data_IF_042756647345
#
_entry.id   IF_042756647345
#
_cell.length_a   1.000
_cell.length_b   1.000
_cell.length_c   1.000
_cell.angle_alpha   90.00
_cell.angle_beta   90.00
_cell.angle_gamma   90.00
#
_symmetry.space_group_name_H-M   'P 1'
#
loop_
_entity.id
_entity.type
_entity.pdbx_description
1 polymer ?
#
# COMPACT_ATOMS: atom_id res chain seq x y z
N UNK A 1 21.48 -21.57 -12.75
CA UNK A 1 20.08 -20.96 -12.75
C UNK A 1 20.16 -21.14 -11.45
N UNK A 2 19.29 -20.13 -11.05
CA UNK A 2 18.82 -19.34 -9.46
C UNK A 2 17.62 -20.39 -9.32
N UNK A 3 17.81 -20.79 -8.16
CA UNK A 3 16.88 -21.86 -7.62
C UNK A 3 15.33 -21.30 -7.16
N UNK A 4 14.43 -21.85 -7.87
CA UNK A 4 13.01 -21.46 -7.95
C UNK A 4 12.41 -21.45 -6.52
N UNK A 5 12.30 -20.21 -6.36
CA UNK A 5 11.75 -19.57 -4.69
C UNK A 5 10.13 -20.26 -4.51
N UNK A 6 9.72 -20.70 -3.77
CA UNK A 6 8.37 -21.33 -3.05
C UNK A 6 7.26 -20.99 -2.41
N UNK A 7 6.35 -21.08 -2.07
CA UNK A 7 5.65 -21.02 -0.71
C UNK A 7 6.39 -21.63 0.84
N UNK A 8 7.25 -22.89 0.25
CA UNK A 8 7.70 -23.56 1.53
C UNK A 8 9.02 -22.97 1.80
N UNK A 9 9.75 -21.56 1.17
CA UNK A 9 10.65 -20.67 1.44
C UNK A 9 10.39 -19.89 2.53
N UNK A 10 9.26 -19.93 3.33
CA UNK A 10 8.78 -18.71 3.94
C UNK A 10 7.75 -19.02 4.95
N UNK A 11 8.18 -18.40 6.70
CA UNK A 11 7.13 -18.92 7.49
C UNK A 11 6.33 -17.76 7.96
N UNK A 12 5.41 -18.05 7.94
CA UNK A 12 4.20 -16.76 8.36
C UNK A 12 3.95 -16.33 9.89
N UNK A 13 4.08 -15.08 10.35
CA UNK A 13 4.37 -14.79 11.61
C UNK A 13 3.06 -14.30 11.94
N UNK A 14 2.55 -13.20 11.15
CA UNK A 14 1.40 -12.59 11.27
C UNK A 14 0.37 -11.87 10.43
N UNK A 15 -0.93 -11.77 9.92
CA UNK A 15 -0.99 -11.31 9.29
C UNK A 15 -1.18 -9.36 9.35
N UNK A 16 -0.75 -8.78 8.43
CA UNK A 16 -0.11 -7.21 9.25
C UNK A 16 -0.95 -6.28 8.14
N UNK A 17 -1.82 -6.45 7.31
CA UNK A 17 -2.65 -5.97 6.28
C UNK A 17 -3.95 -6.54 5.48
N UNK A 18 -4.85 -6.15 5.12
CA UNK A 18 -5.88 -6.32 4.04
C UNK A 18 -6.17 -5.19 3.09
N UNK A 19 -6.22 -5.85 1.84
CA UNK A 19 -6.30 -4.83 0.53
C UNK A 19 -8.15 -5.83 0.45
N UNK A 20 -8.05 -5.07 -1.08
CA UNK A 20 -9.52 -5.31 -1.83
C UNK A 20 -9.27 -6.74 -2.28
N UNK A 21 -8.02 -7.37 -2.78
CA UNK A 21 -8.28 -8.25 -3.38
C UNK A 21 -7.06 -8.99 -2.99
N UNK A 22 -6.20 -8.77 -1.84
CA UNK A 22 -4.99 -8.88 -0.93
C UNK A 22 -4.99 -9.12 0.42
N UNK A 23 -4.47 -9.84 1.13
CA UNK A 23 -3.90 -10.56 2.53
C UNK A 23 -2.53 -9.69 2.44
N UNK A 24 -1.87 -9.22 3.19
CA UNK A 24 0.02 -9.28 3.47
C UNK A 24 0.00 -9.63 5.31
N UNK A 25 0.75 -10.35 5.06
CA UNK A 25 1.42 -11.08 6.29
C UNK A 25 3.28 -10.84 6.00
N UNK A 26 3.50 -10.90 7.70
CA UNK A 26 4.90 -10.67 7.67
C UNK A 26 4.82 -12.64 7.78
N UNK A 27 5.94 -12.61 7.14
CA UNK A 27 7.20 -13.61 6.73
C UNK A 27 8.68 -13.69 7.09
N UNK A 28 9.01 -15.13 7.30
CA UNK A 28 10.41 -15.59 7.58
C UNK A 28 10.95 -15.70 6.16
N UNK A 29 11.92 -15.38 5.85
CA UNK A 29 12.75 -16.56 4.98
C UNK A 29 13.38 -17.51 5.78
N UNK A 30 13.20 -19.00 5.24
CA UNK A 30 13.73 -20.08 5.93
C UNK A 30 15.08 -20.78 4.88
N UNK A 31 15.52 -20.16 3.98
CA UNK A 31 16.58 -20.48 3.03
C UNK A 31 16.82 -19.73 2.31
N UNK A 32 18.21 -19.53 1.26
CA UNK A 32 19.01 -18.67 0.75
C UNK A 32 19.82 -17.80 1.66
N UNK A 33 20.39 -17.03 0.79
CA UNK A 33 21.74 -16.01 1.14
C UNK A 33 20.88 -15.31 2.56
N UNK A 34 19.37 -14.88 2.65
CA UNK A 34 18.69 -14.16 3.30
C UNK A 34 17.88 -14.31 3.89
N UNK A 35 17.92 -16.02 4.30
CA UNK A 35 17.50 -16.71 5.52
C UNK A 35 17.89 -15.66 6.96
N UNK A 36 16.64 -15.79 7.65
CA UNK A 36 16.69 -15.21 8.90
C UNK A 36 15.31 -13.86 8.63
N UNK A 37 15.67 -13.15 7.35
CA UNK A 37 15.43 -12.24 6.72
C UNK A 37 13.65 -12.56 6.96
N UNK A 38 13.08 -10.93 7.69
CA UNK A 38 11.95 -10.54 7.65
C UNK A 38 11.17 -9.97 6.62
N UNK A 39 9.49 -9.87 5.86
CA UNK A 39 9.55 -9.79 4.84
C UNK A 39 8.17 -9.80 4.59
N UNK A 40 7.73 -8.30 3.92
CA UNK A 40 6.03 -8.54 3.82
C UNK A 40 5.75 -9.39 2.43
N UNK A 41 4.77 -10.68 2.85
CA UNK A 41 3.96 -11.45 1.45
C UNK A 41 2.84 -10.40 1.00
N UNK A 42 2.22 -9.99 0.26
CA UNK A 42 1.06 -9.61 -0.26
C UNK A 42 0.51 -10.57 -1.27
N UNK A 43 -0.18 -11.25 -0.73
CA UNK A 43 -0.72 -12.72 -1.51
C UNK A 43 -2.10 -12.15 -1.64
N UNK A 44 -2.63 -12.26 -3.44
CA UNK A 44 -4.01 -11.73 -3.87
C UNK A 44 -4.68 -13.31 -4.08
N UNK A 45 -6.24 -12.49 -4.12
CA UNK A 45 -6.88 -13.59 -4.48
C UNK A 45 -7.67 -13.54 -5.50
N UNK A 46 -7.61 -13.96 -6.62
CA UNK A 46 -8.08 -13.99 -7.85
C UNK A 46 -9.51 -14.09 -7.81
N UNK A 47 -10.71 -13.27 -7.76
CA UNK A 47 -12.10 -13.49 -7.90
C UNK A 47 -12.85 -13.21 -9.22
N UNK A 48 -12.18 -12.26 -9.62
CA UNK A 48 -12.92 -11.55 -10.70
C UNK A 48 -12.09 -10.74 -11.76
N UNK A 49 -12.37 -10.68 -12.75
CA UNK A 49 -11.82 -9.80 -13.66
C UNK A 49 -10.77 -8.61 -13.50
N UNK A 50 -11.48 -7.56 -12.55
CA UNK A 50 -10.57 -6.35 -11.70
C UNK A 50 -9.34 -6.90 -10.90
N UNK A 51 -9.76 -8.12 -10.27
CA UNK A 51 -8.43 -8.84 -9.13
C UNK A 51 -7.37 -9.38 -10.11
N UNK A 52 -7.66 -9.98 -11.59
CA UNK A 52 -6.42 -10.46 -12.71
C UNK A 52 -5.75 -9.12 -12.94
N UNK A 53 -6.30 -8.03 -13.10
CA UNK A 53 -5.83 -6.86 -14.02
C UNK A 53 -4.72 -6.27 -13.28
N UNK A 54 -6.02 -6.21 -11.95
CA UNK A 54 -4.73 -5.12 -10.54
C UNK A 54 -3.14 -6.24 -10.06
N UNK A 55 -3.62 -7.48 -10.11
CA UNK A 55 -2.06 -8.22 -9.90
C UNK A 55 -1.09 -8.00 -11.29
N UNK A 56 -1.37 -8.46 -12.34
CA UNK A 56 -0.63 -7.81 -13.31
C UNK A 56 0.27 -6.87 -13.63
N UNK A 57 -0.91 -5.73 -13.14
CA UNK A 57 -0.53 -4.22 -13.32
C UNK A 57 0.56 -3.73 -12.27
N UNK A 58 0.20 -4.46 -11.14
CA UNK A 58 1.39 -4.23 -9.98
C UNK A 58 2.20 -5.14 -10.27
N UNK A 59 2.27 -6.28 -10.37
CA UNK A 59 3.35 -6.64 -11.04
C UNK A 59 4.65 -5.95 -11.84
N UNK A 60 3.96 -5.62 -13.17
CA UNK A 60 4.39 -5.10 -14.25
C UNK A 60 5.29 -3.86 -13.95
N UNK A 61 4.97 -3.15 -12.39
CA UNK A 61 4.98 -1.57 -12.19
C UNK A 61 6.34 -2.32 -11.42
N UNK A 62 6.23 -3.16 -10.07
CA UNK A 62 6.92 -3.48 -9.83
C UNK A 62 8.37 -4.40 -10.16
N UNK A 63 8.36 -5.14 -10.82
CA UNK A 63 9.22 -5.71 -11.94
C UNK A 63 10.57 -4.64 -12.58
N UNK A 64 9.51 -4.04 -12.71
CA UNK A 64 10.35 -2.35 -13.73
C UNK A 64 11.19 -1.47 -12.59
N UNK A 65 10.41 -1.22 -11.65
CA UNK A 65 11.33 -0.55 -10.34
C UNK A 65 12.67 -1.76 -9.83
N UNK A 66 12.32 -3.25 -10.21
CA UNK A 66 13.30 -3.83 -9.54
C UNK A 66 14.00 -4.14 -10.18
N UNK A 67 14.12 -3.54 -11.54
CA UNK A 67 14.86 -3.75 -12.57
C UNK A 67 15.90 -2.50 -12.69
N UNK A 68 15.35 -1.61 -12.53
CA UNK A 68 15.91 -0.09 -13.12
C UNK A 68 17.14 -0.06 -12.39
N UNK A 69 17.77 0.74 -13.13
CA UNK A 69 19.82 1.00 -12.48
C UNK A 69 19.73 1.79 -11.24
N UNK A 70 18.40 2.44 -10.64
CA UNK A 70 18.74 3.56 -9.30
C UNK A 70 16.92 2.42 -9.19
N UNK A 71 16.93 2.61 -7.49
CA UNK A 71 16.03 1.85 -6.57
C UNK A 71 15.62 3.15 -5.48
N UNK A 72 14.69 3.77 -5.58
CA UNK A 72 14.40 4.30 -4.71
C UNK A 72 14.12 3.57 -3.63
N UNK A 73 14.41 4.50 -2.28
CA UNK A 73 14.18 3.52 -0.76
C UNK A 73 12.92 4.09 -0.92
N UNK A 74 12.00 5.16 -1.19
CA UNK A 74 10.74 5.60 -1.13
C UNK A 74 9.79 4.74 -1.67
N UNK A 75 9.94 3.91 -2.49
CA UNK A 75 9.02 2.85 -3.04
C UNK A 75 9.30 1.47 -2.76
N UNK A 76 8.49 0.40 -3.00
CA UNK A 76 8.24 -0.87 -2.79
C UNK A 76 9.52 -1.68 -3.33
N UNK A 77 10.00 -2.26 -2.58
CA UNK A 77 11.31 -3.25 -3.28
C UNK A 77 10.61 -3.99 -3.73
N UNK A 78 10.43 -5.01 -5.05
CA UNK A 78 9.98 -6.43 -5.17
C UNK A 78 11.32 -7.38 -4.93
N UNK A 79 11.12 -8.41 -3.84
CA UNK A 79 12.27 -9.49 -4.05
C UNK A 79 12.02 -10.77 -4.39
N UNK A 80 10.64 -10.87 -4.25
CA UNK A 80 10.55 -12.19 -4.75
C UNK A 80 8.83 -12.55 -5.68
N UNK A 81 8.28 -12.67 -6.58
CA UNK A 81 6.86 -13.19 -6.88
C UNK A 81 6.91 -14.45 -7.03
N UNK A 82 6.04 -14.94 -6.49
CA UNK A 82 5.43 -16.50 -6.33
C UNK A 82 3.77 -16.91 -7.14
N UNK A 83 3.94 -17.49 -8.10
CA UNK A 83 2.55 -18.19 -8.45
C UNK A 83 2.68 -19.65 -8.14
N UNK A 84 1.55 -19.68 -6.89
CA UNK A 84 1.12 -21.24 -6.51
C UNK A 84 -0.56 -20.75 -6.26
N UNK A 85 -0.61 -22.66 -6.56
CA UNK A 85 -2.09 -22.38 -6.25
C UNK A 85 -2.89 -21.88 -6.74
N UNK A 86 -2.61 -21.18 -8.17
CA UNK A 86 -3.61 -20.52 -8.82
C UNK A 86 -3.54 -19.23 -8.37
N UNK A 87 -2.97 -18.48 -7.61
CA UNK A 87 -2.91 -17.16 -7.33
C UNK A 87 -0.99 -16.47 -6.92
N UNK A 88 -1.35 -15.66 -6.96
CA UNK A 88 0.23 -14.67 -6.77
C UNK A 88 0.27 -14.52 -5.40
N UNK A 89 1.86 -14.15 -5.18
CA UNK A 89 2.08 -13.41 -3.91
C UNK A 89 3.89 -12.12 -4.33
N UNK A 90 3.57 -11.43 -3.86
CA UNK A 90 4.76 -10.96 -3.83
C UNK A 90 5.56 -10.55 -2.10
N UNK A 91 6.76 -10.96 -2.67
CA UNK A 91 7.41 -10.97 -1.24
C UNK A 91 8.45 -9.46 -1.60
N UNK A 92 8.03 -8.60 -0.54
CA UNK A 92 8.29 -6.98 0.03
C UNK A 92 9.58 -7.33 0.75
N UNK A 93 10.12 -6.24 0.51
CA UNK A 93 10.68 -5.18 1.76
C UNK A 93 9.70 -4.86 2.72
N UNK A 94 10.01 -5.37 4.00
CA UNK A 94 8.81 -4.78 5.14
C UNK A 94 8.76 -3.26 5.18
N UNK A 95 7.38 -2.60 6.06
CA UNK A 95 7.35 -2.13 6.35
C UNK A 95 6.91 -1.92 8.26
N UNK A 96 6.87 -0.89 8.93
CA UNK A 96 6.30 -1.09 10.29
C UNK A 96 5.02 -1.52 10.54
N UNK A 97 4.12 -1.39 9.51
CA UNK A 97 3.00 -1.90 9.67
C UNK A 97 2.03 -0.62 9.55
N UNK A 98 2.62 0.33 10.17
CA UNK A 98 1.27 1.81 9.93
C UNK A 98 1.78 2.47 8.66
N UNK A 99 0.47 3.37 9.09
CA UNK A 99 0.45 3.85 7.12
C UNK A 99 0.34 5.75 7.91
N UNK A 100 0.13 6.90 6.90
CA UNK A 100 0.49 7.84 7.58
C UNK A 100 -1.33 8.29 7.63
N UNK A 101 -2.47 7.66 7.42
CA UNK A 101 -3.86 7.63 8.23
C UNK A 101 -3.34 7.60 9.47
N UNK A 102 -2.68 6.65 9.91
CA UNK A 102 -2.60 6.11 11.55
C UNK A 102 -1.73 7.22 12.28
N UNK A 103 -0.89 7.57 12.30
CA UNK A 103 -0.05 9.19 12.08
C UNK A 103 -1.31 10.15 11.91
N UNK A 104 -2.37 10.15 11.50
CA UNK A 104 -3.21 11.07 11.56
C UNK A 104 -4.18 11.18 12.19
N UNK A 105 -4.69 9.73 12.70
CA UNK A 105 -5.87 9.44 13.71
C UNK A 105 -4.82 9.89 14.49
N UNK A 106 -3.85 9.60 15.02
CA UNK A 106 -2.84 10.11 16.28
C UNK A 106 -2.79 11.24 16.83
N UNK A 107 -2.53 12.06 16.21
CA UNK A 107 -1.67 13.05 16.44
C UNK A 107 -3.10 14.83 16.18
N UNK A 108 -4.03 14.23 14.95
CA UNK A 108 -5.01 15.28 14.23
C UNK A 108 -4.14 15.44 13.01
N UNK A 109 -3.63 16.63 13.22
CA UNK A 109 -2.88 17.34 12.19
C UNK A 109 -1.56 17.54 12.66
N UNK A 110 -0.23 17.69 11.42
CA UNK A 110 0.42 17.80 10.79
C UNK A 110 0.96 19.01 11.26
N UNK A 111 2.10 19.66 11.97
CA UNK A 111 2.69 21.00 11.61
C UNK A 111 3.26 21.43 10.10
N UNK A 112 3.41 22.33 9.77
CA UNK A 112 4.07 22.67 8.03
C UNK A 112 5.48 21.94 8.51
N UNK A 113 6.25 22.14 9.32
CA UNK A 113 7.26 21.41 9.22
C UNK A 113 7.43 19.66 9.27
N UNK A 114 6.42 19.09 9.84
CA UNK A 114 6.18 17.89 10.04
C UNK A 114 5.84 17.31 8.65
N UNK A 115 4.69 18.33 8.05
CA UNK A 115 4.41 17.69 6.93
C UNK A 115 5.21 18.22 5.76
N UNK A 116 5.95 19.10 5.48
CA UNK A 116 7.23 19.19 4.82
C UNK A 116 7.81 18.39 4.65
N UNK A 117 8.22 17.74 5.90
CA UNK A 117 9.51 16.43 5.77
C UNK A 117 9.11 15.17 4.81
N UNK A 118 7.43 14.62 5.16
CA UNK A 118 6.72 13.06 4.40
C UNK A 118 6.59 13.69 3.33
N UNK A 119 6.39 14.74 2.94
CA UNK A 119 5.92 15.80 1.61
C UNK A 119 7.35 15.35 0.73
N UNK A 120 8.52 15.65 1.40
CA UNK A 120 9.67 15.45 0.71
C UNK A 120 10.43 13.95 0.34
N UNK A 121 10.04 13.21 1.05
CA UNK A 121 9.97 11.74 1.11
C UNK A 121 9.31 11.25 -0.29
N UNK A 122 8.12 11.71 -0.02
CA UNK A 122 6.75 11.01 -0.99
C UNK A 122 7.21 11.89 -2.20
N UNK A 123 7.51 12.87 -2.55
CA UNK A 123 8.05 13.82 -3.50
C UNK A 123 9.39 13.02 -4.05
N UNK A 124 10.56 12.46 -3.43
CA UNK A 124 11.26 11.55 -4.01
C UNK A 124 10.83 10.33 -4.50
N UNK A 125 10.02 9.67 -3.96
CA UNK A 125 9.59 7.97 -4.49
C UNK A 125 8.69 8.23 -5.68
N UNK A 126 7.85 9.47 -5.89
CA UNK A 126 6.64 10.20 -7.52
C UNK A 126 8.03 10.52 -8.09
N UNK A 127 9.61 11.02 -7.92
CA UNK A 127 9.91 11.14 -8.93
C UNK A 127 11.18 10.23 -9.34
N UNK A 128 11.08 8.86 -8.91
CA UNK A 128 11.71 8.10 -9.58
C UNK A 128 10.73 6.88 -10.40
N UNK A 129 9.10 7.51 -9.91
CA UNK A 129 8.03 6.74 -10.77
C UNK A 129 7.83 7.54 -12.23
N UNK A 130 7.84 8.84 -11.97
CA UNK A 130 7.88 9.56 -13.02
C UNK A 130 9.11 9.77 -13.82
N UNK A 131 9.59 9.26 -13.57
CA UNK A 131 10.97 9.46 -14.32
C UNK A 131 10.96 8.07 -15.44
N UNK A 132 10.26 6.72 -14.84
CA UNK A 132 9.86 6.05 -15.79
C UNK A 132 8.69 6.01 -16.94
N UNK A 133 8.16 7.46 -16.44
CA UNK A 133 7.40 7.67 -17.25
C UNK A 133 6.10 6.68 -16.54
N UNK A 134 5.86 6.34 -15.50
CA UNK A 134 4.71 5.95 -14.61
C UNK A 134 3.89 6.69 -13.55
N UNK A 135 2.56 6.88 -13.67
CA UNK A 135 1.73 8.01 -13.13
C UNK A 135 1.20 6.51 -11.49
N UNK A 136 0.95 6.69 -10.48
CA UNK A 136 0.64 6.50 -9.34
C UNK A 136 -0.80 6.18 -9.01
N UNK A 137 -1.28 7.50 -9.13
CA UNK A 137 -3.17 7.53 -9.66
C UNK A 137 -3.99 7.26 -8.03
N UNK A 138 -3.05 7.23 -7.04
CA UNK A 138 -3.78 6.39 -5.70
C UNK A 138 -2.92 7.02 -4.54
N UNK A 139 -2.05 8.10 -4.90
CA UNK A 139 -1.89 8.91 -3.53
C UNK A 139 -2.90 9.05 -2.22
N UNK A 140 -2.85 8.90 -1.70
CA UNK A 140 -3.16 9.14 0.10
C UNK A 140 -2.38 8.33 1.04
N UNK A 141 -3.08 8.89 2.29
CA UNK A 141 -2.89 8.33 3.39
C UNK A 141 -2.57 6.67 3.86
N UNK A 142 -3.04 6.22 3.45
CA UNK A 142 -3.09 4.98 3.44
C UNK A 142 -2.04 4.03 2.93
N UNK A 143 -1.73 4.96 1.71
CA UNK A 143 -0.66 4.38 0.48
C UNK A 143 0.69 5.08 0.63
N UNK A 144 1.04 5.76 2.04
CA UNK A 144 1.96 6.00 2.37
C UNK A 144 2.35 4.80 4.09
N UNK A 145 3.35 4.36 3.75
CA UNK A 145 3.41 3.88 4.78
C UNK A 145 4.78 3.90 5.15
N UNK A 146 4.41 3.72 6.75
CA UNK A 146 6.15 3.97 7.46
C UNK A 146 7.33 2.41 7.58
N UNK A 147 8.21 3.17 7.56
CA UNK A 147 9.30 1.97 8.15
C UNK A 147 9.72 2.37 9.51
N UNK A 148 10.32 1.56 9.90
CA UNK A 148 10.38 1.27 11.48
C UNK A 148 11.65 2.34 12.36
N UNK A 149 12.43 3.05 11.46
CA UNK A 149 12.83 4.01 11.61
C UNK A 149 12.17 5.35 11.32
N UNK A 150 10.94 5.41 11.49
CA UNK A 150 10.48 6.44 10.95
C UNK A 150 9.79 7.62 9.19
N UNK A 151 11.03 6.84 8.92
CA UNK A 151 11.04 7.42 7.26
C UNK A 151 9.16 6.63 6.55
N UNK A 152 9.32 7.64 5.73
CA UNK A 152 8.07 6.75 4.91
C UNK A 152 8.70 6.83 2.96
N UNK A 153 7.69 5.63 3.06
CA UNK A 153 7.72 5.25 1.34
C UNK A 153 5.86 4.63 0.60
N UNK A 154 5.68 5.39 -0.42
CA UNK A 154 4.75 5.16 -1.46
C UNK A 154 4.61 3.71 -1.69
N UNK A 155 3.38 3.14 -1.73
CA UNK A 155 2.70 1.98 -1.69
C UNK A 155 1.60 1.92 -2.54
N UNK A 156 1.61 0.38 -3.10
CA UNK A 156 -0.08 0.32 -3.47
C UNK A 156 -0.01 1.01 -5.21
N UNK A 157 0.59 -0.13 -5.87
CA UNK A 157 1.14 0.15 -7.14
C UNK A 157 0.03 -0.58 -8.16
N UNK A 158 -0.88 -1.06 -7.72
CA UNK A 158 -1.97 -1.80 -8.45
C UNK A 158 -3.10 -0.83 -9.12
N UNK A 159 -3.26 0.25 -9.36
CA UNK A 159 -3.48 1.61 -9.75
C UNK A 159 -2.66 2.37 -10.56
N UNK A 160 -1.40 2.08 -10.99
CA UNK A 160 -0.83 2.86 -11.11
C UNK A 160 -0.69 2.28 -13.07
N UNK A 161 -0.49 3.73 -13.56
CA UNK A 161 -0.21 3.83 -15.09
C UNK A 161 0.74 4.14 -15.79
N UNK A 162 1.55 2.61 -16.54
CA UNK A 162 2.74 2.75 -17.30
C UNK A 162 2.39 3.22 -18.58
N UNK A 163 2.78 4.90 -18.67
CA UNK A 163 2.80 5.68 -20.49
C UNK A 163 3.74 4.90 -21.47
N UNK A 164 4.72 4.15 -20.86
CA UNK A 164 5.70 4.04 -22.18
C UNK A 164 5.33 2.60 -22.80
N UNK A 165 3.77 1.68 -22.22
CA UNK A 165 3.10 0.90 -23.19
C UNK A 165 2.97 1.24 -24.28
N UNK A 166 2.44 2.54 -25.03
CA UNK A 166 1.68 2.88 -25.98
C UNK A 166 0.69 2.42 -26.28
N UNK A 167 -0.34 1.84 -25.19
CA UNK A 167 -1.17 1.74 -25.73
C UNK A 167 -2.57 2.87 -25.06
N UNK A 168 -3.54 3.27 -25.69
CA UNK A 168 -4.57 3.78 -24.86
C UNK A 168 -5.21 3.68 -23.62
N UNK A 169 -4.89 4.45 -23.03
CA UNK A 169 -6.34 4.31 -21.65
C UNK A 169 -7.40 3.61 -21.97
N UNK A 170 -8.30 2.64 -21.28
CA UNK A 170 -9.27 2.49 -21.03
C UNK A 170 -10.40 3.05 -19.95
N UNK A 171 -11.36 2.87 -19.87
CA UNK A 171 -11.83 3.40 -18.72
C UNK A 171 -11.66 2.50 -17.34
N UNK A 172 -10.91 1.37 -16.94
CA UNK A 172 -10.58 0.86 -16.11
C UNK A 172 -8.94 1.67 -15.66
N UNK A 173 -8.12 2.39 -16.76
CA UNK A 173 -7.07 2.74 -15.88
C UNK A 173 -7.63 4.16 -15.19
N UNK A 174 -8.58 4.37 -15.47
CA UNK A 174 -8.89 5.80 -14.70
C UNK A 174 -9.42 5.59 -13.51
N UNK A 175 -8.61 5.05 -12.53
CA UNK A 175 -8.70 4.79 -11.25
C UNK A 175 -8.65 6.04 -10.15
N UNK A 176 -8.75 5.79 -8.73
CA UNK A 176 -7.97 6.20 -7.83
C UNK A 176 -9.17 6.28 -6.75
N UNK A 177 -8.59 7.29 -5.78
CA UNK A 177 -9.64 7.34 -4.70
C UNK A 177 -10.17 9.30 -4.82
N UNK A 178 -11.32 8.75 -5.26
CA UNK A 178 -12.48 10.51 -5.52
C UNK A 178 -11.80 11.74 -4.91
N UNK A 179 -11.41 11.12 -3.41
CA UNK A 179 -11.29 12.55 -2.17
C UNK A 179 -10.35 13.06 -2.78
N UNK A 180 -9.01 12.36 -3.28
CA UNK A 180 -8.10 12.87 -3.80
C UNK A 180 -7.58 12.87 -5.09
N UNK A 181 -8.78 12.59 -6.19
CA UNK A 181 -8.44 12.14 -7.61
C UNK A 181 -9.10 13.86 -8.57
N UNK A 182 -7.89 13.63 -9.02
CA UNK A 182 -7.18 14.78 -9.73
C UNK A 182 -9.03 14.81 -10.92
N UNK A 183 -9.12 15.86 -11.69
CA UNK A 183 -9.99 16.50 -12.18
C UNK A 183 -10.45 15.64 -13.59
N UNK A 184 -9.17 15.40 -13.97
CA UNK A 184 -9.28 14.92 -15.85
C UNK A 184 -9.31 13.12 -15.47
N UNK A 185 -8.55 12.67 -14.69
CA UNK A 185 -8.84 11.60 -14.19
C UNK A 185 -10.23 10.88 -14.16
N UNK A 186 -10.47 12.17 -13.08
CA UNK A 186 -12.43 11.44 -12.46
C UNK A 186 -13.27 11.95 -14.05
N UNK A 187 -12.46 13.04 -14.84
CA UNK A 187 -13.83 12.25 -16.23
C UNK A 187 -13.29 11.76 -17.10
N UNK A 188 -12.15 11.00 -17.25
CA UNK A 188 -11.35 9.79 -17.66
C UNK A 188 -11.10 10.39 -19.11
N UNK A 189 -10.89 11.39 -19.50
CA UNK A 189 -9.80 12.63 -20.18
C UNK A 189 -8.39 12.08 -20.56
N UNK A 190 -7.85 12.04 -19.20
CA UNK A 190 -6.43 12.18 -19.78
C UNK A 190 -5.24 11.56 -18.53
N UNK A 191 -4.81 10.17 -18.99
CA UNK A 191 -3.42 9.88 -17.88
C UNK A 191 -2.17 10.89 -18.21
N UNK A 192 -1.61 11.69 -16.95
CA UNK A 192 -0.83 12.65 -17.11
C UNK A 192 -0.08 12.50 -15.76
N UNK A 193 1.31 12.80 -15.13
CA UNK A 193 2.05 12.44 -14.35
C UNK A 193 1.47 13.84 -13.31
N UNK A 194 1.04 14.61 -14.12
CA UNK A 194 0.84 16.02 -13.39
C UNK A 194 -0.59 15.04 -13.10
N UNK A 195 -1.59 14.31 -12.89
CA UNK A 195 -2.92 13.77 -11.52
C UNK A 195 -1.72 13.40 -10.48
N UNK A 196 -0.94 13.20 -10.17
CA UNK A 196 -0.26 12.64 -8.95
C UNK A 196 0.22 14.31 -8.47
N UNK A 197 0.50 15.63 -9.12
CA UNK A 197 0.72 16.36 -8.15
C UNK A 197 -0.53 17.10 -7.54
N UNK A 198 -1.95 16.78 -8.03
CA UNK A 198 -2.76 17.31 -7.59
C UNK A 198 -3.32 16.13 -6.61
N UNK A 199 -3.17 14.97 -6.37
CA UNK A 199 -3.00 13.78 -5.26
C UNK A 199 -2.26 14.45 -4.19
N UNK A 200 -1.05 14.96 -4.79
CA UNK A 200 0.12 14.94 -3.22
C UNK A 200 -0.40 16.87 -2.70
N UNK A 201 -1.44 17.73 -3.44
CA UNK A 201 -1.57 18.50 -3.15
C UNK A 201 -3.00 18.57 -2.18
N UNK A 202 -3.41 17.86 -2.52
CA UNK A 202 -4.94 17.15 -1.56
C UNK A 202 -4.35 16.79 -0.38
N UNK A 203 -3.03 15.66 -0.42
CA UNK A 203 -2.84 14.82 0.70
C UNK A 203 -2.12 15.90 1.59
N UNK A 204 -1.26 16.99 1.19
CA UNK A 204 -0.60 17.87 1.97
C UNK A 204 -1.84 18.68 2.87
N UNK A 205 -3.05 19.25 2.41
CA UNK A 205 -4.02 19.94 2.78
C UNK A 205 -4.79 18.55 3.98
N UNK A 206 -4.44 17.61 3.64
CA UNK A 206 -5.14 16.55 5.04
C UNK A 206 -4.55 16.26 5.64
N UNK A 207 -3.01 16.42 5.46
CA UNK A 207 -2.02 16.44 6.82
C UNK A 207 -2.11 17.47 7.36
N UNK A 208 -2.43 18.99 7.21
CA UNK A 208 -2.40 20.10 7.96
C UNK A 208 -3.86 20.88 8.13
N UNK A 209 -4.86 20.30 7.57
CA UNK A 209 -6.14 20.85 7.85
C UNK A 209 -7.08 20.05 7.29
N UNK A 210 -6.93 18.64 7.13
CA UNK A 210 -8.09 17.46 6.98
C UNK A 210 -8.56 17.83 5.83
N UNK A 211 -9.76 16.74 5.22
CA UNK A 211 -9.94 16.64 4.22
C UNK A 211 -10.76 18.17 3.28
N UNK A 212 -10.17 18.02 2.46
CA UNK A 212 -10.57 18.94 1.40
C UNK A 212 -12.37 19.15 0.51
N UNK A 213 -12.38 17.82 0.80
CA UNK A 213 -13.67 17.71 0.20
C UNK A 213 -14.88 16.96 1.58
N UNK A 214 -15.80 17.61 1.74
CA UNK A 214 -16.80 17.25 2.66
C UNK A 214 -17.01 15.72 2.18
N UNK A 215 -17.33 14.68 2.90
CA UNK A 215 -17.83 13.32 2.79
C UNK A 215 -19.03 13.94 2.14
N UNK A 216 -19.76 12.92 1.71
CA UNK A 216 -20.97 13.02 0.75
C UNK A 216 -22.01 11.67 0.88
N UNK A 217 -23.24 12.04 0.69
CA UNK A 217 -23.84 10.89 1.03
C UNK A 217 -23.56 9.65 -0.15
N UNK A 218 -23.27 10.05 -1.09
CA UNK A 218 -23.16 8.91 -2.22
C UNK A 218 -21.69 8.89 -3.20
N UNK A 219 -20.82 7.97 -3.25
CA UNK A 219 -20.27 7.76 -4.20
C UNK A 219 -19.98 8.91 -5.49
N UNK A 220 -21.13 8.45 -6.09
CA UNK A 220 -21.42 9.55 -7.00
C UNK A 220 -21.52 10.83 -6.97
N UNK A 221 -21.71 11.50 -5.54
CA UNK A 221 -21.01 12.73 -5.54
C UNK A 221 -20.13 13.00 -4.89
N UNK A 222 -19.31 11.98 -4.49
CA UNK A 222 -17.25 12.16 -4.41
C UNK A 222 -17.45 12.26 -5.80
N UNK A 223 -17.73 11.82 -7.06
CA UNK A 223 -17.09 11.73 -8.26
C UNK A 223 -17.37 12.79 -9.09
N UNK A 224 -18.62 12.94 -8.68
CA UNK A 224 -18.50 14.79 -9.29
C UNK A 224 -18.06 16.20 -8.45
N UNK A 225 -17.48 15.98 -7.63
CA UNK A 225 -16.71 16.93 -6.68
C UNK A 225 -15.28 17.07 -7.57
N UNK A 226 -14.81 15.47 -7.51
CA UNK A 226 -13.58 15.31 -8.12
C UNK A 226 -13.46 15.67 -9.73
N UNK A 227 -14.60 15.50 -10.73
CA UNK A 227 -14.79 15.85 -11.83
C UNK A 227 -14.85 17.88 -12.08
N UNK A 228 -15.82 17.98 -11.18
CA UNK A 228 -15.56 19.52 -10.83
C UNK A 228 -14.62 20.31 -10.10
N UNK A 229 -13.30 19.66 -10.01
CA UNK A 229 -12.04 20.30 -8.73
C UNK A 229 -12.50 20.63 -8.28
N UNK A 230 -13.58 20.45 -7.27
CA UNK A 230 -14.21 21.51 -6.18
C UNK A 230 -13.67 21.12 -4.75
N UNK A 231 -12.85 21.98 -4.32
CA UNK A 231 -12.13 21.81 -3.15
C UNK A 231 -12.16 23.06 -2.00
N UNK A 232 -12.30 23.19 -1.07
CA UNK A 232 -12.02 23.63 0.18
C UNK A 232 -11.31 23.48 1.51
N UNK A 233 -10.07 23.94 1.36
CA UNK A 233 -8.91 24.08 2.79
C UNK A 233 -8.89 24.76 4.14
N UNK A 234 -9.91 24.25 4.90
CA UNK A 234 -10.81 24.83 6.28
C UNK A 234 -8.70 25.05 6.84
N UNK A 235 -9.16 27.03 7.14
CA UNK A 235 -8.32 28.08 7.82
C UNK A 235 -7.26 28.11 6.95
N UNK A 236 -7.41 27.93 5.74
CA UNK A 236 -5.81 28.22 4.36
C UNK A 236 -5.24 29.33 4.46
N UNK A 237 -6.13 30.89 5.16
CA UNK A 237 -5.40 31.84 5.18
C UNK A 237 -4.61 31.55 6.55
N UNK A 238 -4.51 31.01 7.59
CA UNK A 238 -3.49 30.84 8.43
C UNK A 238 -2.41 30.42 8.29
N UNK A 239 -2.13 29.67 7.13
CA UNK A 239 -0.91 28.79 6.86
C UNK A 239 0.20 29.62 6.40
N UNK A 240 1.37 29.30 6.44
CA UNK A 240 2.15 30.40 5.48
C UNK A 240 2.08 30.53 4.41
N UNK A 241 2.41 31.96 3.79
CA UNK A 241 2.82 31.85 2.33
C UNK A 241 3.24 31.21 1.54
N UNK A 242 4.17 30.56 1.80
CA UNK A 242 4.68 29.30 1.14
C UNK A 242 3.41 27.95 0.67
N UNK A 243 2.82 27.50 1.91
CA UNK A 243 2.47 26.58 1.60
C UNK A 243 1.02 27.10 1.11
N UNK A 244 0.36 28.00 1.41
CA UNK A 244 -0.83 28.93 0.22
C UNK A 244 0.00 28.45 -1.32
N UNK A 245 0.77 29.11 -1.55
CA UNK A 245 1.02 28.97 -2.68
C UNK A 245 1.44 27.55 -3.61
N UNK A 246 1.86 26.46 -2.77
CA UNK A 246 2.27 25.15 -3.01
C UNK A 246 0.65 24.99 -2.94
N UNK A 247 -0.26 25.09 -2.64
CA UNK A 247 -1.65 24.90 -2.64
C UNK A 247 -2.23 25.05 -4.04
N UNK A 248 -1.92 26.57 -4.29
CA UNK A 248 -2.32 27.12 -5.45
C UNK A 248 -1.50 26.32 -6.57
N UNK A 249 -0.34 26.32 -6.36
CA UNK A 249 0.05 25.79 -7.95
C UNK A 249 -0.01 24.22 -8.23
N UNK A 250 -0.33 23.23 -6.95
CA UNK A 250 -0.80 21.98 -6.98
C UNK A 250 -2.08 22.00 -7.34
N UNK A 251 -2.88 22.85 -6.86
CA UNK A 251 -4.67 22.47 -6.90
C UNK A 251 -5.11 23.04 -8.29
N UNK A 252 -4.17 22.96 -9.46
CA UNK A 252 -5.22 23.65 -11.00
C UNK A 252 -6.25 22.92 -11.30
N UNK A 253 -7.09 23.40 -11.85
CA UNK A 253 -8.20 22.60 -12.45
C UNK A 253 -7.35 21.88 -13.86
N UNK A 254 -6.75 22.73 -14.87
CA UNK A 254 -5.98 22.67 -15.93
C UNK A 254 -4.69 22.21 -15.46
N UNK A 255 -4.86 20.11 -15.85
CA UNK A 255 -3.36 19.73 -15.40
C UNK A 255 -1.88 20.53 -16.26
N UNK A 256 -2.35 21.34 -17.32
CA UNK A 256 -1.58 22.04 -18.00
C UNK A 256 -0.69 22.92 -16.82
N UNK A 257 -1.31 23.40 -16.28
CA UNK A 257 -0.91 24.43 -15.45
C UNK A 257 -0.36 24.18 -13.86
N UNK A 258 -0.59 22.87 -13.67
CA UNK A 258 0.27 22.06 -12.53
C UNK A 258 2.36 21.89 -13.13
N UNK A 259 2.92 22.25 -11.95
CA UNK A 259 4.04 21.90 -12.02
C UNK A 259 4.39 20.75 -12.65
N UNK A 260 5.48 20.15 -13.26
CA UNK A 260 6.24 18.75 -12.92
C UNK A 260 6.75 18.71 -12.02
N UNK A 261 6.69 17.22 -11.19
CA UNK A 261 7.80 17.12 -9.72
C UNK A 261 8.64 17.69 -9.71
N UNK A 262 9.98 17.98 -10.78
CA UNK A 262 11.10 18.72 -10.88
C UNK A 262 11.32 20.38 -10.29
N UNK A 263 9.89 20.38 -10.32
CA UNK A 263 9.69 22.34 -10.56
C UNK A 263 8.73 22.49 -9.14
N UNK A 264 7.95 21.45 -8.83
CA UNK A 264 7.08 21.12 -7.24
C UNK A 264 8.78 21.74 -6.35
N UNK A 265 9.65 20.66 -6.46
CA UNK A 265 11.06 20.87 -5.48
C UNK A 265 11.50 21.80 -5.15
N UNK A 266 11.20 22.86 -6.12
CA UNK A 266 11.81 24.37 -6.49
C UNK A 266 10.62 25.51 -5.46
N UNK A 267 9.30 24.76 -5.59
CA UNK A 267 8.67 25.83 -5.06
C UNK A 267 9.10 26.61 -3.21
N UNK A 268 8.75 27.78 -2.44
CA UNK A 268 9.06 27.79 -1.64
C UNK A 268 8.76 27.20 -0.58
N UNK A 269 8.09 26.07 -0.27
CA UNK A 269 7.71 25.33 0.50
C UNK A 269 8.33 24.18 0.68
N UNK A 270 8.94 23.70 0.25
CA UNK A 270 9.94 22.95 -0.29
C UNK A 270 11.86 23.23 -0.59
N UNK A 271 12.33 25.14 -0.03
CA UNK A 271 13.49 25.17 -0.31
C UNK A 271 14.29 25.60 0.54
N UNK A 272 13.85 25.33 1.84
CA UNK A 272 14.51 24.80 2.88
C UNK A 272 15.02 23.02 3.07
N UNK A 273 14.43 22.25 2.00
CA UNK A 273 14.90 21.00 2.05
C UNK A 273 16.32 20.73 1.28
N UNK A 274 17.51 19.90 2.22
CA UNK A 274 18.33 19.37 1.60
C UNK A 274 17.96 17.84 0.69
N UNK A 275 18.12 17.90 -0.09
CA UNK A 275 17.56 17.48 -1.01
C UNK A 275 18.69 15.37 -0.99
N UNK A 276 19.86 16.02 -1.06
CA UNK A 276 20.90 15.34 -1.26
C UNK A 276 20.74 14.59 0.17
N UNK A 277 20.73 14.94 1.44
CA UNK A 277 20.44 14.43 2.19
C UNK A 277 19.17 13.18 2.71
N UNK A 278 18.03 13.84 1.77
CA UNK A 278 16.96 13.56 2.15
C UNK A 278 16.96 11.98 0.84
N UNK A 279 17.60 12.17 -0.06
CA UNK A 279 17.52 11.10 -1.46
C UNK A 279 18.62 9.71 0.15
N UNK A 280 19.42 9.91 0.80
CA UNK A 280 20.29 8.64 1.51
C UNK A 280 19.21 8.71 2.69
N UNK A 281 18.17 9.07 3.33
CA UNK A 281 17.41 8.73 4.23
C UNK A 281 18.24 9.32 5.92
N UNK A 282 19.10 10.76 5.39
CA UNK A 282 19.80 11.16 6.18
C UNK A 282 19.22 12.03 7.22
N UNK A 283 18.26 12.97 6.90
CA UNK A 283 17.38 13.66 7.41
C UNK A 283 16.22 12.44 8.96
N UNK A 284 16.57 13.02 10.10
CA UNK A 284 15.77 12.65 10.94
C UNK A 284 14.15 12.76 10.99
N UNK A 285 13.50 11.72 10.98
CA UNK A 285 11.88 11.57 10.89
C UNK A 285 11.00 12.00 12.32
N UNK A 286 10.37 13.35 12.15
CA UNK A 286 9.43 14.28 12.99
C UNK A 286 8.93 13.05 14.16
N UNK A 287 8.77 11.95 13.43
CA UNK A 287 8.12 11.43 14.93
C UNK A 287 8.78 9.28 14.62
N UNK A 288 8.30 9.17 15.90
CA UNK A 288 9.21 7.30 16.03
C UNK A 288 8.26 6.59 15.59
N UNK A 289 8.15 5.47 15.24
CA UNK A 289 7.27 4.30 15.09
C UNK A 289 6.36 3.53 16.21
N UNK A 290 7.09 3.77 17.39
CA UNK A 290 6.70 3.68 18.40
C UNK A 290 5.70 4.59 19.25
N UNK A 291 4.97 5.85 18.47
CA UNK A 291 4.54 6.60 18.96
C UNK A 291 3.42 6.62 17.96
N UNK A 292 3.51 5.63 17.19
CA UNK A 292 2.45 5.61 16.32
C UNK A 292 1.52 4.65 17.29
N UNK A 293 0.06 4.78 17.18
CA UNK A 293 -0.99 3.77 17.63
C UNK A 293 -1.71 3.51 16.34
N UNK A 294 -1.20 1.75 16.03
CA UNK A 294 -1.19 0.98 15.12
C UNK A 294 -2.78 0.62 15.28
N UNK A 295 -3.59 0.75 13.96
CA UNK A 295 -4.84 0.15 14.27
C UNK A 295 -4.73 -0.96 13.79
N UNK A 296 -5.64 -1.95 15.14
CA UNK A 296 -6.00 -3.87 14.57
C UNK A 296 -6.69 -3.64 12.59
N UNK A 297 -5.67 -4.46 12.30
CA UNK A 297 -6.58 -4.65 11.02
C UNK A 297 -8.28 -4.88 11.05
N UNK A 298 -8.88 -3.65 10.69
CA UNK A 298 -10.22 -3.53 10.62
C UNK A 298 -10.87 -4.35 9.56
N UNK A 299 -12.29 -5.48 9.95
CA UNK A 299 -13.36 -6.00 9.48
C UNK A 299 -14.37 -5.08 10.31
N UNK A 300 -15.51 -5.33 9.24
CA UNK A 300 -17.02 -4.91 10.34
C UNK A 300 -17.26 -5.51 11.15
N UNK A 301 -16.43 -6.82 11.51
CA UNK A 301 -16.75 -7.54 12.29
C UNK A 301 -15.71 -8.05 13.33
N UNK A 302 -15.25 -6.51 13.99
CA UNK A 302 -14.61 -6.89 15.14
C UNK A 302 -12.88 -7.19 14.90
N UNK A 303 -11.55 -6.96 15.71
CA UNK A 303 -10.40 -7.06 15.11
C UNK A 303 -10.52 -8.84 15.19
N UNK A 304 -9.61 -9.34 13.28
CA UNK A 304 -9.20 -10.51 13.90
C UNK A 304 -7.94 -10.53 14.52
N UNK A 305 -7.61 -11.49 15.02
CA UNK A 305 -6.51 -11.74 15.94
C UNK A 305 -5.31 -11.83 14.67
N UNK A 306 -4.20 -11.11 14.50
CA UNK A 306 -3.23 -11.05 13.78
C UNK A 306 -2.46 -12.66 13.50
N UNK A 307 -2.36 -13.24 14.72
CA UNK A 307 -1.66 -14.88 15.08
C UNK A 307 -2.62 -15.52 14.59
N UNK A 308 -3.96 -15.29 14.42
CA UNK A 308 -4.82 -16.38 14.36
C UNK A 308 -4.49 -17.66 12.84
N UNK A 309 -4.65 -19.00 13.77
CA UNK A 309 -3.75 -20.18 12.65
C UNK A 309 -4.44 -20.44 11.40
N UNK A 310 -5.91 -19.83 11.74
CA UNK A 310 -6.69 -19.92 10.57
C UNK A 310 -6.56 -18.47 9.12
N UNK A 311 -6.05 -17.83 9.80
CA UNK A 311 -5.97 -16.76 8.87
C UNK A 311 -4.28 -16.89 8.09
N UNK A 312 -3.71 -17.34 9.14
CA UNK A 312 -2.41 -17.89 8.64
C UNK A 312 -2.45 -18.82 7.64
N UNK A 313 -2.90 -19.75 7.89
CA UNK A 313 -3.31 -20.78 6.59
C UNK A 313 -3.86 -20.56 5.51
N UNK A 314 -4.37 -19.22 5.45
CA UNK A 314 -4.52 -18.57 4.30
C UNK A 314 -3.32 -17.73 3.21
N UNK A 315 -2.06 -17.61 3.65
CA UNK A 315 -1.02 -17.27 3.32
C UNK A 315 -0.37 -18.35 1.66
N UNK A 316 -0.66 -19.46 2.57
CA UNK A 316 -0.05 -19.95 1.27
C UNK A 316 -0.91 -21.29 1.04
N UNK A 317 -2.63 -21.10 1.35
CA UNK A 317 -3.41 -22.06 0.78
C UNK A 317 -4.11 -21.72 -0.06
N UNK A 318 -4.41 -22.34 -1.15
CA UNK A 318 -5.55 -22.43 -2.49
C UNK A 318 -6.63 -21.50 -1.88
N UNK A 319 -7.53 -22.14 -0.26
CA UNK A 319 -8.91 -21.18 -0.60
C UNK A 319 -8.17 -20.15 0.38
N UNK A 320 -8.89 -19.00 0.44
CA UNK A 320 -8.95 -17.74 1.31
C UNK A 320 -9.68 -18.45 2.26
N UNK A 321 -8.80 -17.46 3.43
CA UNK A 321 -9.01 -17.93 5.02
C UNK A 321 -10.00 -17.73 4.99
N UNK A 322 -10.83 -16.37 5.31
CA UNK A 322 -11.94 -16.32 5.27
C UNK A 322 -12.67 -15.62 4.41
N UNK A 323 -13.83 -16.42 4.42
CA UNK A 323 -14.90 -15.54 3.31
C UNK A 323 -15.32 -14.47 4.27
N UNK A 324 -14.70 -13.13 3.43
CA UNK A 324 -15.74 -11.65 4.09
C UNK A 324 -17.09 -11.66 3.61
N UNK A 325 -18.00 -11.77 3.75
CA UNK A 325 -19.56 -12.06 3.07
C UNK A 325 -19.93 -10.39 2.95
N UNK A 326 -19.37 -9.86 1.99
CA UNK A 326 -19.96 -8.23 1.55
C UNK A 326 -21.52 -8.21 1.62
N UNK A 327 -21.97 -8.25 2.77
CA UNK A 327 -23.44 -8.06 2.62
C UNK A 327 -24.11 -6.68 2.18
N UNK A 328 -23.75 -6.65 0.97
CA UNK A 328 -24.47 -6.05 -0.13
C UNK A 328 -26.32 -6.74 -0.25
N UNK A 329 -26.73 -7.07 0.93
CA UNK A 329 -28.11 -7.30 0.82
C UNK A 329 -29.27 -6.19 1.33
N UNK A 330 -30.04 -5.57 0.09
CA UNK A 330 -31.05 -4.51 0.81
C UNK A 330 -32.22 -5.42 1.02
N UNK A 331 -32.44 -5.55 2.66
CA UNK A 331 -33.69 -6.07 3.20
C UNK A 331 -33.35 -5.35 4.46
N UNK A 332 -34.40 -4.08 4.39
CA UNK A 332 -35.23 -3.60 5.51
C UNK A 332 -35.94 -4.81 6.41
N UNK A 333 -35.27 -5.46 7.43
CA UNK A 333 -36.02 -5.90 8.44
C UNK A 333 -35.19 -5.81 9.72
N UNK A 334 -35.49 -4.92 10.54
CA UNK A 334 -35.13 -5.30 11.86
C UNK A 334 -35.20 -6.72 12.92
N UNK A 335 -33.76 -6.75 13.06
CA UNK A 335 -33.79 -8.09 14.05
C UNK A 335 -33.16 -7.66 15.20
N UNK A 336 -33.71 -8.05 16.68
CA UNK A 336 -33.00 -8.01 17.69
C UNK A 336 -31.60 -8.40 18.29
N UNK A 337 -31.48 -7.56 19.11
CA UNK A 337 -29.89 -7.35 20.26
C UNK A 337 -29.96 -8.65 20.81
N UNK A 338 -28.82 -9.43 19.99
CA UNK A 338 -27.98 -10.64 21.41
C UNK A 338 -27.47 -12.11 20.93
N UNK A 339 -26.67 -12.10 19.78
CA UNK A 339 -26.16 -13.64 19.49
C UNK A 339 -25.21 -13.15 18.97
N UNK A 340 -23.70 -13.66 19.31
CA UNK A 340 -22.60 -13.74 18.92
C UNK A 340 -22.22 -14.18 17.45
N UNK A 341 -21.93 -13.61 17.06
CA UNK A 341 -21.80 -13.98 15.06
C UNK A 341 -21.06 -15.67 15.14
N UNK A 342 -22.40 -16.06 14.69
CA UNK A 342 -21.93 -17.61 14.62
C UNK A 342 -21.09 -17.60 12.67
N UNK A 343 -19.87 -18.11 13.34
CA UNK A 343 -18.88 -18.12 11.91
C UNK A 343 -20.21 -19.30 11.11
N UNK A 344 -20.43 -18.97 9.87
CA UNK A 344 -21.04 -20.18 9.35
C UNK A 344 -19.68 -20.56 8.82
N UNK A 345 -19.75 -21.91 8.98
CA UNK A 345 -18.69 -23.06 7.99
C UNK A 345 -19.89 -23.32 7.22
N UNK A 346 -19.57 -22.67 6.15
CA UNK A 346 -19.47 -23.07 4.38
C UNK A 346 -18.37 -23.92 4.45
N UNK A 347 -18.94 -24.92 3.48
CA UNK A 347 -17.33 -25.60 3.39
C UNK A 347 -16.43 -25.14 2.19
N UNK A 348 -15.13 -25.33 2.25
CA UNK A 348 -14.29 -24.82 1.32
C UNK A 348 -14.26 -25.01 0.12
N UNK A 349 -14.79 -24.41 -0.57
CA UNK A 349 -15.02 -24.28 -2.00
C UNK A 349 -13.35 -23.80 -2.59
N UNK A 350 -12.36 -24.67 -3.14
CA UNK A 350 -11.68 -24.28 -4.28
C UNK A 350 -12.02 -23.68 -5.55
N UNK A 351 -12.45 -22.98 -5.56
CA UNK A 351 -13.01 -22.36 -6.48
C UNK A 351 -11.43 -22.05 -7.15
N UNK A 352 -10.64 -22.41 -8.15
CA UNK A 352 -9.40 -21.52 -8.73
C UNK A 352 -9.98 -20.88 -9.89
N UNK A 353 -11.52 -21.17 -10.21
CA UNK A 353 -11.59 -19.94 -11.49
C UNK A 353 -13.28 -19.72 -10.98
N UNK A 354 -13.72 -18.89 -10.53
CA UNK A 354 -14.82 -18.41 -9.84
C UNK A 354 -16.06 -18.25 -11.10
N UNK A 355 -17.45 -17.95 -11.16
CA UNK A 355 -18.38 -17.96 -12.03
C UNK A 355 -17.94 -16.79 -12.70
N UNK A 356 -17.80 -15.32 -11.99
CA UNK A 356 -17.52 -13.91 -12.06
C UNK A 356 -16.54 -14.36 -13.21
N UNK A 357 -15.37 -15.12 -12.88
CA UNK A 357 -13.83 -15.39 -13.76
C UNK A 357 -14.33 -16.29 -14.90
N UNK A 358 -15.49 -16.84 -14.68
CA UNK A 358 -15.86 -17.79 -15.98
C UNK A 358 -16.51 -16.88 -17.03
N UNK A 359 -17.22 -15.93 -16.34
CA UNK A 359 -17.90 -15.13 -17.38
C UNK A 359 -17.40 -13.88 -18.05
N UNK A 360 -16.16 -13.90 -17.19
CA UNK A 360 -15.17 -12.49 -17.94
C UNK A 360 -14.56 -13.82 -19.12
N UNK A 361 -14.66 -14.35 -19.54
CA UNK A 361 -13.76 -15.44 -20.47
C UNK A 361 -12.65 -15.71 -20.27
N UNK A 362 -12.51 -15.80 -19.00
CA UNK A 362 -11.34 -16.55 -17.98
C UNK A 362 -11.08 -18.22 -17.92
N UNK A 363 -10.32 -19.17 -17.92
CA UNK A 363 -10.10 -20.61 -18.46
C UNK A 363 -8.81 -20.32 -17.58
N UNK A 364 -8.61 -21.85 -16.75
CA UNK A 364 -7.73 -22.60 -15.88
C UNK A 364 -6.12 -21.98 -16.97
N UNK A 365 -6.09 -22.22 -18.35
CA UNK A 365 -5.24 -22.35 -18.86
C UNK A 365 -4.50 -21.03 -19.32
N UNK A 366 -5.71 -19.84 -19.90
CA UNK A 366 -5.70 -18.78 -20.26
C UNK A 366 -4.82 -17.83 -18.42
N UNK A 367 -5.14 -18.08 -17.11
CA UNK A 367 -4.71 -17.90 -16.26
C UNK A 367 -3.16 -18.23 -16.25
N UNK A 368 -3.07 -19.28 -15.84
CA UNK A 368 -1.55 -20.06 -16.35
C UNK A 368 -0.90 -19.37 -17.39
N UNK A 369 -1.15 -19.34 -18.26
CA UNK A 369 -0.30 -18.58 -19.57
C UNK A 369 -0.49 -17.17 -19.24
N UNK A 370 -1.32 -16.40 -18.52
CA UNK A 370 -1.06 -14.90 -17.85
C UNK A 370 -0.23 -14.94 -16.53
N UNK A 371 -0.17 -16.20 -16.16
CA UNK A 371 0.80 -15.87 -14.72
C UNK A 371 2.35 -16.70 -14.93
N UNK A 372 2.75 -17.39 -16.37
CA UNK A 372 3.50 -18.12 -16.64
C UNK A 372 4.50 -18.14 -16.36
N UNK A 373 5.25 -16.62 -16.44
CA UNK A 373 6.60 -16.00 -15.83
C UNK A 373 6.52 -14.88 -14.89
N UNK A 374 5.05 -15.23 -13.84
CA UNK A 374 5.40 -14.40 -12.31
C UNK A 374 6.32 -14.43 -11.63
N UNK A 375 6.83 -15.90 -11.48
CA UNK A 375 8.31 -16.28 -10.64
C UNK A 375 9.00 -14.77 -11.13
N UNK A 376 9.57 -14.17 -9.65
CA UNK A 376 10.22 -13.36 -9.77
C UNK A 376 11.39 -13.62 -8.66
N UNK A 377 12.70 -12.85 -8.63
CA UNK A 377 14.12 -13.17 -8.01
C UNK A 377 14.29 -11.76 -8.65
N UNK A 378 14.50 -10.84 -7.38
CA UNK A 378 15.68 -9.92 -7.32
C UNK A 378 16.92 -10.31 -7.76
N UNK A 379 17.38 -8.98 -8.77
CA UNK A 379 19.08 -9.36 -9.28
C UNK A 379 20.00 -9.44 -8.23
N UNK A 380 19.62 -9.17 -7.49
CA UNK A 380 20.78 -8.78 -5.96
C UNK A 380 21.06 -10.46 -5.02
N UNK A 381 19.68 -11.38 -5.39
CA UNK A 381 20.29 -12.79 -5.22
C UNK A 381 19.99 -13.70 -5.91
N UNK A 382 20.80 -13.25 -7.24
CA UNK A 382 20.30 -14.06 -8.55
C UNK A 382 21.82 -15.12 -8.67
N UNK A 383 22.89 -14.08 -8.03
CA UNK A 383 24.53 -14.28 -7.77
C UNK A 383 24.81 -15.07 -6.71
N UNK A 384 23.90 -14.84 -5.75
CA UNK A 384 24.52 -15.87 -4.27
C UNK A 384 24.51 -17.80 -4.24
N UNK A 385 24.37 -18.07 -5.76
CA UNK A 385 24.28 -19.35 -6.31
C UNK A 385 25.74 -19.74 -7.26
N UNK A 386 26.45 -19.44 -7.42
CA UNK A 386 27.71 -19.73 -7.86
C UNK A 386 28.82 -19.68 -6.47
N UNK A 387 29.15 -20.73 -6.52
CA UNK A 387 29.93 -21.19 -5.44
C UNK A 387 31.01 -20.14 -5.89
N UNK A 388 31.67 -20.08 -5.00
CA UNK A 388 33.07 -19.43 -4.67
C UNK A 388 33.74 -20.77 -3.93
N UNK A 389 34.15 -21.69 -4.66
CA UNK A 389 35.12 -22.59 -3.93
C UNK A 389 36.54 -21.97 -3.29
N UNK A 390 36.28 -21.47 -1.74
CA UNK A 390 37.16 -21.39 -1.22
C UNK A 390 38.04 -22.56 -0.95
N UNK A 391 39.48 -22.43 -1.00
CA UNK A 391 40.22 -23.67 -0.60
C UNK A 391 40.78 -23.12 1.02
N UNK A 392 40.36 -24.08 1.65
CA UNK A 392 41.42 -24.84 3.26
C UNK A 392 40.98 -24.02 3.91
N UNK A 393 40.11 -24.11 5.06
CA UNK A 393 41.00 -25.09 5.76
C UNK A 393 40.56 -24.52 7.53
N UNK A 394 40.39 -24.99 8.72
CA UNK A 394 40.31 -24.92 10.12
C UNK A 394 39.47 -23.31 11.03
N UNK A 395 38.16 -23.99 11.97
CA UNK A 395 38.93 -24.66 13.13
C UNK A 395 37.41 -24.79 13.92
N UNK A 396 36.90 -25.60 14.70
CA UNK A 396 35.76 -25.82 15.62
C UNK A 396 35.70 -25.14 16.95
N UNK A 397 34.21 -25.13 17.22
CA UNK A 397 33.52 -26.16 18.27
C UNK A 397 33.50 -24.25 19.50
N UNK A 398 32.16 -24.78 20.37
CA UNK A 398 31.58 -24.41 21.77
C UNK A 398 31.15 -22.76 21.47
N UNK A 399 30.28 -22.59 22.38
CA UNK A 399 29.54 -23.34 23.42
C UNK A 399 27.92 -23.03 23.81
N UNK A 400 27.11 -23.48 24.09
CA UNK A 400 25.85 -23.18 24.67
C UNK A 400 25.86 -23.05 26.46
N UNK A 401 25.34 -22.24 27.13
CA UNK A 401 24.50 -22.56 28.17
C UNK A 401 24.24 -20.81 28.79
N UNK A 402 22.79 -20.52 29.38
CA UNK A 402 22.67 -19.99 30.26
C UNK A 402 23.11 -19.00 30.89
N UNK A 403 21.59 -17.88 30.96
CA UNK A 403 21.68 -17.07 32.47
C UNK A 403 20.43 -16.27 32.10
N UNK A 404 18.93 -16.62 33.35
CA UNK A 404 18.38 -16.10 34.04
C UNK A 404 17.07 -15.75 33.36
N UNK A 405 16.14 -15.89 33.44
CA UNK A 405 14.41 -15.34 33.98
C UNK A 405 14.29 -14.47 35.44
N UNK A 406 13.90 -13.59 35.47
CA UNK A 406 13.27 -13.70 35.78
C UNK A 406 12.02 -11.71 35.78
N UNK A 407 10.72 -12.15 36.50
CA UNK A 407 9.53 -10.89 36.41
C UNK A 407 9.92 -9.24 35.75
N UNK A 408 8.70 -9.23 34.79
CA UNK A 408 8.21 -8.21 34.61
C UNK A 408 6.56 -8.03 34.68
N UNK A 409 5.77 -7.33 35.71
CA UNK A 409 4.65 -7.64 35.78
C UNK A 409 4.16 -6.48 34.80
N UNK A 410 2.91 -6.66 34.16
CA UNK A 410 2.07 -5.57 33.15
C UNK A 410 1.72 -4.70 34.26
N UNK A 411 1.79 -3.52 33.81
CA UNK A 411 0.65 -2.31 34.78
C UNK A 411 -0.13 -1.85 33.58
N UNK A 412 -1.14 -2.04 33.50
CA UNK A 412 -1.92 -1.25 32.69
C UNK A 412 -2.07 0.15 32.99
N UNK A 413 -1.65 0.93 31.76
CA UNK A 413 -2.14 2.33 32.01
C UNK A 413 -3.45 2.65 31.72
N UNK A 414 -4.33 3.23 32.30
CA UNK A 414 -5.67 4.20 32.18
C UNK A 414 -5.84 5.05 30.70
N UNK A 415 -6.47 5.07 30.23
CA UNK A 415 -7.32 5.39 28.50
C UNK A 415 -7.28 7.22 29.15
N UNK A 416 -7.07 7.73 28.56
CA UNK A 416 -7.17 9.04 28.16
C UNK A 416 -7.85 9.48 27.57
N UNK A 417 -8.93 9.84 27.18
CA UNK A 417 -9.97 10.56 26.27
C UNK A 417 -9.69 11.47 25.09
N UNK A 418 -9.35 10.74 23.70
CA UNK A 418 -8.57 11.91 22.58
C UNK A 418 -9.57 12.30 22.08
N UNK A 419 -9.80 13.16 21.40
CA UNK A 419 -11.07 14.16 20.95
C UNK A 419 -11.19 13.28 19.45
N UNK A 420 -12.92 13.02 19.18
CA UNK A 420 -13.16 12.12 18.40
C UNK A 420 -12.95 13.23 16.31
N UNK A 421 -12.16 13.33 16.19
CA UNK A 421 -12.00 14.61 14.87
C UNK A 421 -11.55 13.42 13.31
N UNK A 422 -10.78 12.53 13.31
CA UNK A 422 -11.02 11.60 12.58
C UNK A 422 -11.74 10.21 12.64
N UNK A 423 -13.10 10.63 12.27
CA UNK A 423 -14.28 9.28 12.53
C UNK A 423 -14.61 9.01 10.73
N UNK A 424 -14.02 9.09 10.47
CA UNK A 424 -14.53 8.57 8.69
C UNK A 424 -14.73 6.84 8.83
N UNK A 425 -15.88 6.80 9.13
CA UNK A 425 -16.62 5.26 8.78
C UNK A 425 -16.53 4.99 7.20
N UNK A 426 -15.01 4.47 6.89
CA UNK A 426 -14.96 4.28 5.25
C UNK A 426 -15.53 3.06 5.13
N UNK A 427 -16.59 2.60 4.56
CA UNK A 427 -16.69 1.56 3.35
C UNK A 427 -15.67 1.55 2.22
N UNK A 428 -15.02 0.59 2.59
CA UNK A 428 -13.93 0.34 1.60
C UNK A 428 -14.59 0.36 0.04
N UNK A 429 -13.64 0.94 -1.00
CA UNK A 429 -14.28 0.82 -2.32
C UNK A 429 -14.56 -0.28 -2.86
N UNK A 430 -15.75 0.26 -3.34
CA UNK A 430 -16.49 -0.29 -4.50
C UNK A 430 -15.90 -0.31 -5.91
N UNK A 431 -14.81 -1.22 -6.11
CA UNK A 431 -14.60 -0.51 -7.64
C UNK A 431 -16.20 -0.54 -8.82
N UNK A 432 -16.29 0.40 -9.42
CA UNK A 432 -17.36 0.35 -10.25
C UNK A 432 -16.95 -0.24 -11.41
N UNK A 433 -17.05 -1.12 -11.89
CA UNK A 433 -16.81 -1.76 -13.33
C UNK A 433 -18.02 -3.26 -13.41
N UNK A 434 -19.13 -2.18 -13.55
CA UNK A 434 -20.61 -2.65 -14.67
C UNK A 434 -20.79 -1.38 -15.15
#
# INVERSE_FOLDING_TARGET
MCKAVSAGDFEVRRLIGRGCYSMVYEVVKKTGSDSGSLYALKRFFLENDSSVKCVLRERHILERLALAEYQSPFLPMLLYGIWFNYSSAFVLREGAGSDLYDLLCHVGYLSETNARFYLAEIVCGLEHLHSLDIVHLDIKPENILFYNDGHVFVSDLDRSYDKTIGKKPTLDDFTGTPLFMAPEIAKGEIIDIRADIWSLGVLVAEMVAGPIRSDSQTTAQEFQRARMGSYSIRGLKKFSKPLQSFFTACLQKNYNQRPFLKDVKKLRFLKCVDWDKMYKRLLPPPYKISEIRHRPAKDDRGPLKSTDEQVLAGAFSPAKPVTFVSHRTKTKVAAPVGEPAKVHKQPRIPVVLTDELRSAGYTLDSLNDSFRSFNFVHPQFRDSDVSKEDPIGLHKSADITAILLDDLKLVEPAIPSSPSLFRRARSRGISIGD
#
